data_IF_401368262318
#
_entry.id   IF_401368262318
#
_cell.length_a   1.000
_cell.length_b   1.000
_cell.length_c   1.000
_cell.angle_alpha   90.00
_cell.angle_beta   90.00
_cell.angle_gamma   90.00
#
_symmetry.space_group_name_H-M   'P 1'
#
loop_
_entity.id
_entity.type
_entity.pdbx_description
1 polymer ?
#
# COMPACT_ATOMS: atom_id res chain seq x y z
N UNK A 1 -6.52 24.27 -17.35
CA UNK A 1 -8.10 23.96 -16.39
C UNK A 1 -8.26 23.00 -15.92
N UNK A 2 -8.93 22.61 -14.96
CA UNK A 2 -9.25 21.46 -13.92
C UNK A 2 -10.02 20.44 -14.72
N UNK A 3 -8.98 18.83 -15.32
CA UNK A 3 -9.70 17.96 -15.50
C UNK A 3 -10.78 17.44 -14.70
N UNK A 4 -11.74 17.61 -14.87
CA UNK A 4 -13.48 17.17 -13.83
C UNK A 4 -12.99 15.83 -13.97
N UNK A 5 -12.56 14.69 -15.47
CA UNK A 5 -12.81 13.30 -15.50
C UNK A 5 -11.39 12.82 -14.19
N UNK A 6 -10.39 13.31 -14.22
CA UNK A 6 -9.36 12.68 -13.19
C UNK A 6 -9.49 13.25 -11.83
N UNK A 7 -10.38 14.55 -11.25
CA UNK A 7 -10.45 14.53 -10.38
C UNK A 7 -11.56 13.83 -9.76
N UNK A 8 -12.86 13.20 -10.77
CA UNK A 8 -14.01 12.22 -9.87
C UNK A 8 -12.80 10.92 -9.54
N UNK A 9 -12.15 10.87 -10.54
CA UNK A 9 -11.26 9.10 -10.35
C UNK A 9 -10.32 9.59 -8.99
N UNK A 10 -9.81 10.56 -8.94
CA UNK A 10 -9.16 10.77 -7.87
C UNK A 10 -10.35 10.84 -6.48
N UNK A 11 -11.32 11.35 -6.55
CA UNK A 11 -12.02 11.30 -5.49
C UNK A 11 -12.64 9.75 -5.55
N UNK A 12 -12.96 8.94 -6.34
CA UNK A 12 -13.38 7.69 -6.54
C UNK A 12 -12.24 6.56 -5.74
N UNK A 13 -10.85 6.79 -6.40
CA UNK A 13 -9.92 6.59 -5.01
C UNK A 13 -9.58 6.24 -4.23
N UNK A 14 -9.70 7.35 -3.64
CA UNK A 14 -9.60 7.84 -2.17
C UNK A 14 -10.90 7.34 -2.06
N UNK A 15 -12.21 7.08 -2.16
CA UNK A 15 -13.46 6.49 -1.34
C UNK A 15 -13.09 5.26 -1.37
N UNK A 16 -12.75 4.59 -2.67
CA UNK A 16 -12.29 3.17 -2.95
C UNK A 16 -11.05 2.63 -1.57
N UNK A 17 -10.20 3.81 -0.96
CA UNK A 17 -9.21 3.33 -0.34
C UNK A 17 -9.78 3.54 1.04
N UNK A 18 -10.99 4.39 1.58
CA UNK A 18 -11.12 4.56 2.84
C UNK A 18 -12.47 3.33 3.08
N UNK A 19 -13.25 3.48 2.02
CA UNK A 19 -13.95 1.48 2.13
C UNK A 19 -12.98 0.36 2.18
N UNK A 20 -11.65 0.14 1.77
CA UNK A 20 -10.78 -0.83 1.28
C UNK A 20 -10.42 -0.92 3.25
N UNK A 21 -10.27 0.19 3.60
CA UNK A 21 -9.34 0.49 5.36
C UNK A 21 -10.56 -0.44 6.19
N UNK A 22 -11.87 0.16 6.05
CA UNK A 22 -12.82 -0.11 6.62
C UNK A 22 -13.17 -1.51 6.90
N UNK A 23 -13.58 -2.19 5.44
CA UNK A 23 -13.69 -3.10 5.26
C UNK A 23 -12.83 -4.37 5.65
N UNK A 24 -11.74 -4.15 5.04
CA UNK A 24 -10.42 -4.60 5.25
C UNK A 24 -9.85 -5.16 6.84
N UNK A 25 -10.12 -4.09 7.47
CA UNK A 25 -10.01 -4.70 9.07
C UNK A 25 -11.22 -5.19 9.53
N UNK A 26 -12.62 -5.35 9.01
CA UNK A 26 -13.23 -5.75 9.51
C UNK A 26 -12.69 -7.11 9.06
N UNK A 27 -12.91 -7.67 7.75
CA UNK A 27 -12.29 -8.95 7.16
C UNK A 27 -11.21 -9.55 8.31
N UNK A 28 -9.84 -9.11 9.08
CA UNK A 28 -9.06 -8.96 9.30
C UNK A 28 -9.26 -9.64 10.55
N UNK A 29 -10.51 -9.40 11.24
CA UNK A 29 -11.30 -9.81 12.49
C UNK A 29 -11.60 -11.53 12.13
N UNK A 30 -12.53 -12.10 11.30
CA UNK A 30 -12.91 -13.03 11.00
C UNK A 30 -12.23 -13.70 10.22
N UNK A 31 -10.90 -13.47 9.06
CA UNK A 31 -10.34 -14.07 8.56
C UNK A 31 -8.98 -14.50 8.82
N UNK A 32 -8.52 -15.72 9.03
CA UNK A 32 -6.20 -15.37 9.39
C UNK A 32 -6.52 -15.01 7.97
N UNK A 33 -5.29 -14.05 8.37
CA UNK A 33 -4.63 -12.56 7.29
C UNK A 33 -4.56 -13.48 6.23
N UNK A 34 -3.95 -14.17 6.13
CA UNK A 34 -2.99 -14.77 4.75
C UNK A 34 -4.18 -15.46 3.97
N UNK A 35 -5.39 -15.85 4.57
CA UNK A 35 -6.43 -15.85 3.60
C UNK A 35 -7.47 -14.99 2.94
N UNK A 36 -7.51 -13.69 3.97
CA UNK A 36 -7.92 -12.39 3.64
C UNK A 36 -7.49 -11.91 2.59
N UNK A 37 -5.63 -12.31 2.49
CA UNK A 37 -5.13 -11.38 1.29
C UNK A 37 -5.72 -12.28 -0.21
N UNK A 38 -5.01 -13.90 0.04
CA UNK A 38 -5.18 -14.97 -1.07
C UNK A 38 -6.73 -14.11 -1.88
N UNK A 39 -7.79 -13.96 -0.98
CA UNK A 39 -9.42 -14.09 -1.16
C UNK A 39 -9.27 -12.77 -1.94
N UNK A 40 -8.94 -11.79 -1.58
CA UNK A 40 -8.95 -10.33 -1.82
C UNK A 40 -8.17 -10.22 -3.26
N UNK A 41 -6.64 -11.07 -3.71
CA UNK A 41 -5.76 -11.17 -4.56
C UNK A 41 -6.74 -11.34 -5.73
N UNK A 42 -7.09 -12.94 -5.40
CA UNK A 42 -8.33 -13.35 -6.67
C UNK A 42 -9.45 -12.50 -6.99
N UNK A 43 -10.14 -11.93 -6.01
CA UNK A 43 -11.15 -11.14 -6.79
C UNK A 43 -10.83 -9.70 -7.18
N UNK A 44 -9.57 -8.96 -7.04
CA UNK A 44 -9.14 -8.03 -7.65
C UNK A 44 -8.24 -8.58 -9.24
N UNK A 45 -8.10 -9.86 -8.63
CA UNK A 45 -7.65 -10.68 -10.40
C UNK A 45 -8.77 -10.71 -11.21
N UNK A 46 -9.87 -11.40 -10.52
CA UNK A 46 -11.17 -11.59 -11.39
C UNK A 46 -11.40 -9.93 -12.15
N UNK A 47 -11.76 -8.79 -11.41
CA UNK A 47 -11.97 -7.28 -11.46
C UNK A 47 -11.25 -6.57 -12.76
N UNK A 48 -9.76 -7.15 -12.66
CA UNK A 48 -9.05 -6.43 -13.25
C UNK A 48 -8.54 -7.12 -14.62
N UNK A 49 -8.28 -8.55 -14.84
CA UNK A 49 -8.27 -9.28 -16.17
C UNK A 49 -8.94 -9.14 -17.03
N UNK A 50 -10.63 -8.67 -17.07
CA UNK A 50 -11.09 -8.33 -18.42
C UNK A 50 -10.45 -7.07 -18.94
N UNK A 51 -9.94 -6.30 -18.00
CA UNK A 51 -9.71 -5.05 -18.52
C UNK A 51 -8.15 -5.27 -19.27
N UNK A 52 -6.89 -5.63 -18.58
CA UNK A 52 -6.38 -6.15 -19.59
C UNK A 52 -6.40 -7.11 -20.44
N UNK A 53 -7.53 -7.79 -20.94
CA UNK A 53 -7.67 -8.71 -22.34
C UNK A 53 -8.06 -7.32 -23.12
N UNK A 54 -9.24 -6.36 -22.54
CA UNK A 54 -9.74 -5.58 -23.40
C UNK A 54 -8.77 -4.32 -24.26
N UNK A 55 -7.71 -4.13 -23.38
CA UNK A 55 -6.55 -3.40 -23.75
C UNK A 55 -5.46 -4.19 -24.53
N UNK A 56 -5.67 -5.42 -24.89
CA UNK A 56 -4.81 -6.48 -25.61
C UNK A 56 -3.67 -6.82 -25.20
N UNK A 57 -3.54 -6.05 -23.88
CA UNK A 57 -2.17 -5.58 -23.69
C UNK A 57 -1.74 -7.59 -22.73
N UNK A 58 -3.00 -7.74 -22.00
CA UNK A 58 -2.75 -9.95 -22.17
C UNK A 58 -2.72 -10.61 -22.95
N UNK A 59 -2.87 -10.19 -23.95
CA UNK A 59 -2.75 -11.14 -25.66
C UNK A 59 -0.98 -10.97 -25.95
N UNK A 60 -0.52 -10.03 -25.49
CA UNK A 60 0.77 -9.53 -26.08
C UNK A 60 1.56 -9.95 -24.94
N UNK A 61 1.40 -10.73 -23.78
CA UNK A 61 2.20 -11.50 -23.21
C UNK A 61 3.53 -12.28 -23.50
N UNK A 62 4.71 -12.17 -22.95
CA UNK A 62 5.60 -12.66 -23.33
C UNK A 62 6.54 -12.91 -22.03
N UNK A 63 7.00 -14.17 -22.39
CA UNK A 63 7.68 -15.10 -21.15
C UNK A 63 8.46 -14.24 -20.30
N UNK A 64 8.88 -12.99 -20.92
CA UNK A 64 9.88 -12.28 -19.99
C UNK A 64 8.74 -11.39 -19.53
N UNK A 65 8.04 -10.81 -19.82
CA UNK A 65 7.04 -9.47 -19.35
C UNK A 65 6.55 -10.36 -17.67
N UNK A 66 5.75 -11.76 -18.21
CA UNK A 66 5.42 -12.80 -17.34
C UNK A 66 6.51 -12.69 -15.76
N UNK A 67 7.58 -13.25 -16.38
CA UNK A 67 8.87 -13.62 -15.03
C UNK A 67 9.14 -12.09 -14.27
N UNK A 68 9.00 -10.68 -15.15
CA UNK A 68 9.12 -9.16 -14.52
C UNK A 68 7.91 -9.24 -13.76
N UNK A 69 6.74 -9.47 -14.28
CA UNK A 69 5.62 -9.82 -13.17
C UNK A 69 5.42 -10.12 -12.35
N UNK A 70 5.96 -11.34 -12.23
CA UNK A 70 6.17 -12.18 -11.10
C UNK A 70 6.81 -11.60 -10.40
N UNK A 71 8.62 -11.45 -10.52
CA UNK A 71 9.44 -10.34 -9.84
C UNK A 71 8.95 -9.41 -9.09
N UNK A 72 7.95 -8.55 -9.95
CA UNK A 72 7.37 -7.56 -9.64
C UNK A 72 6.32 -7.63 -8.32
N UNK A 73 5.55 -8.76 -8.50
CA UNK A 73 5.13 -9.07 -7.00
C UNK A 73 5.58 -9.86 -6.18
N UNK A 74 6.57 -10.25 -6.42
CA UNK A 74 7.46 -11.49 -5.21
C UNK A 74 7.96 -10.08 -4.33
N UNK A 75 8.72 -9.28 -4.96
CA UNK A 75 9.86 -8.31 -4.45
C UNK A 75 9.02 -6.82 -3.93
N UNK A 76 7.91 -6.91 -4.32
CA UNK A 76 6.86 -5.51 -3.90
C UNK A 76 5.80 -5.82 -3.02
N UNK A 77 5.14 -6.96 -3.04
CA UNK A 77 4.33 -7.43 -2.30
C UNK A 77 4.47 -8.36 -1.40
N UNK A 78 4.76 -10.16 -2.23
CA UNK A 78 4.99 -11.04 -0.97
C UNK A 78 6.44 -10.77 0.01
N UNK A 79 7.30 -10.49 -0.83
CA UNK A 79 8.51 -10.25 0.60
C UNK A 79 8.22 -9.06 1.40
N UNK A 80 7.70 -8.11 1.17
CA UNK A 80 7.74 -7.09 1.75
C UNK A 80 6.68 -6.53 2.73
N UNK A 81 5.81 -7.62 3.03
CA UNK A 81 4.53 -7.96 3.71
C UNK A 81 4.67 -9.09 4.29
N UNK A 82 5.89 -10.09 3.85
CA UNK A 82 5.79 -11.43 5.01
C UNK A 82 6.91 -10.51 5.86
N UNK A 83 8.14 -10.04 5.93
CA UNK A 83 8.83 -9.18 6.64
C UNK A 83 8.17 -8.43 7.24
N UNK A 84 7.07 -7.42 6.99
CA UNK A 84 6.59 -6.62 7.83
C UNK A 84 5.72 -7.29 8.86
N UNK A 85 5.02 -8.71 8.57
CA UNK A 85 4.68 -9.61 9.58
C UNK A 85 5.54 -9.70 10.08
N UNK A 86 6.81 -10.42 10.04
CA UNK A 86 7.57 -10.53 11.19
C UNK A 86 8.45 -9.67 11.80
N UNK A 87 8.07 -8.61 11.21
CA UNK A 87 8.98 -7.38 12.02
C UNK A 87 7.92 -6.85 13.29
N UNK A 88 6.46 -6.85 12.67
CA UNK A 88 5.34 -6.61 13.85
C UNK A 88 5.39 -7.86 15.00
N UNK A 89 6.07 -8.78 14.31
CA UNK A 89 6.21 -10.06 16.27
C UNK A 89 7.06 -9.77 16.64
N UNK A 90 8.06 -9.01 16.37
CA UNK A 90 9.70 -8.92 16.76
C UNK A 90 10.07 -7.40 17.51
N UNK A 91 9.00 -6.62 16.88
CA UNK A 91 9.64 -5.28 17.13
C UNK A 91 8.49 -4.13 18.14
N UNK A 92 8.81 -3.88 18.90
CA UNK A 92 7.86 -2.81 19.32
C UNK A 92 6.89 -1.97 18.30
N UNK A 93 5.46 -1.99 18.36
CA UNK A 93 4.49 -1.02 17.82
C UNK A 93 5.15 0.24 17.40
N UNK A 94 5.92 1.12 18.59
CA UNK A 94 6.74 2.24 18.16
C UNK A 94 8.12 2.16 16.92
N UNK A 95 8.38 1.51 17.41
CA UNK A 95 9.97 1.21 16.40
C UNK A 95 9.42 0.60 14.99
N UNK A 96 8.02 -0.23 14.90
CA UNK A 96 7.61 -0.35 13.65
C UNK A 96 6.99 0.46 12.99
N UNK A 97 6.44 1.72 13.87
CA UNK A 97 5.74 2.68 13.49
C UNK A 97 6.64 3.79 12.92
N UNK A 98 7.79 4.27 13.59
CA UNK A 98 8.91 5.19 13.05
C UNK A 98 9.22 4.62 12.11
N UNK A 99 9.63 3.22 11.70
CA UNK A 99 9.58 3.01 10.15
C UNK A 99 9.12 3.08 8.69
N UNK A 100 7.67 3.05 9.61
CA UNK A 100 6.83 3.11 8.46
C UNK A 100 6.37 5.04 7.92
N UNK A 101 6.86 5.76 9.05
CA UNK A 101 6.92 7.05 8.83
C UNK A 101 7.82 7.74 7.93
N UNK A 102 8.76 6.92 7.71
CA UNK A 102 10.21 7.44 7.00
C UNK A 102 9.73 6.65 5.31
N UNK A 103 8.83 5.91 4.89
CA UNK A 103 8.68 5.35 3.93
C UNK A 103 8.30 6.28 2.65
N UNK A 104 7.49 7.28 2.69
CA UNK A 104 7.59 8.56 1.81
C UNK A 104 8.13 9.52 1.62
N UNK A 105 9.15 9.62 2.67
CA UNK A 105 10.53 9.62 2.26
C UNK A 105 11.68 8.90 1.17
N UNK A 106 11.64 7.61 1.42
CA UNK A 106 12.36 7.01 0.95
C UNK A 106 11.37 6.38 -0.53
N UNK A 107 10.36 6.81 -0.39
CA UNK A 107 9.74 6.67 -2.13
C UNK A 107 10.00 8.22 -2.83
N UNK A 108 10.24 9.00 -2.39
CA UNK A 108 10.29 10.07 -3.17
C UNK A 108 11.96 9.74 -3.59
N UNK A 109 13.05 9.45 -2.75
CA UNK A 109 14.29 9.34 -2.71
C UNK A 109 14.38 8.44 -4.13
N UNK A 110 13.59 6.96 -3.83
CA UNK A 110 13.36 6.06 -4.93
C UNK A 110 12.68 6.66 -6.41
N UNK A 111 11.40 7.45 -6.05
CA UNK A 111 11.41 8.67 -7.62
C UNK A 111 12.54 9.50 -7.93
N UNK A 112 13.14 9.92 -7.33
CA UNK A 112 14.46 11.13 -8.04
C UNK A 112 15.67 9.91 -8.54
N UNK A 113 15.93 9.22 -7.95
CA UNK A 113 16.93 8.07 -7.99
C UNK A 113 16.76 6.85 -9.30
N UNK A 114 15.76 6.20 -9.05
CA UNK A 114 15.30 5.31 -10.27
C UNK A 114 14.16 6.09 -11.71
N UNK A 115 13.73 6.21 -11.06
CA UNK A 115 12.89 7.46 -11.83
C UNK A 115 13.09 8.62 -12.38
N UNK A 116 14.46 9.21 -12.35
CA UNK A 116 14.95 10.35 -12.18
C UNK A 116 14.23 12.06 -12.12
N UNK A 117 12.89 11.62 -11.75
CA UNK A 117 11.97 12.75 -11.39
C UNK A 117 12.81 13.92 -10.52
N UNK A 118 13.21 15.16 -10.96
CA UNK A 118 13.31 16.56 -10.70
C UNK A 118 11.96 17.10 -9.73
N UNK A 119 12.05 16.69 -8.66
CA UNK A 119 11.04 17.11 -6.80
C UNK A 119 11.52 18.88 -7.28
N UNK A 120 10.14 19.75 -7.40
CA UNK A 120 9.71 20.96 -6.78
C UNK A 120 10.20 21.29 -5.72
N UNK A 121 10.64 22.28 -4.77
CA UNK A 121 10.78 23.05 -3.71
C UNK A 121 9.31 22.64 -3.01
N UNK A 122 8.48 22.66 -3.62
CA UNK A 122 6.84 22.36 -3.18
C UNK A 122 6.68 20.74 -2.90
N UNK A 123 7.01 20.16 -3.64
CA UNK A 123 6.68 18.60 -3.31
C UNK A 123 7.84 18.12 -2.59
N UNK A 124 8.90 19.03 -2.42
CA UNK A 124 9.75 18.34 -0.78
C UNK A 124 8.63 18.96 0.35
N UNK A 125 8.51 20.31 0.50
CA UNK A 125 7.77 20.50 1.40
C UNK A 125 6.34 19.70 1.62
N UNK A 126 5.98 19.22 0.56
CA UNK A 126 4.77 18.41 0.80
C UNK A 126 4.95 17.46 1.34
N UNK A 127 5.86 16.47 1.15
CA UNK A 127 6.76 14.99 1.41
C UNK A 127 7.20 15.09 3.08
N UNK A 128 7.86 16.31 3.56
CA UNK A 128 7.83 17.06 4.72
C UNK A 128 6.86 17.26 5.42
N UNK A 129 5.68 17.36 4.90
CA UNK A 129 4.49 17.75 6.11
C UNK A 129 3.52 16.26 6.42
N UNK A 130 3.85 16.08 5.17
CA UNK A 130 2.98 14.22 4.80
C UNK A 130 4.15 13.11 6.23
N UNK A 131 5.67 13.37 6.09
CA UNK A 131 6.22 12.59 7.01
C UNK A 131 6.19 13.39 8.69
N UNK A 132 5.78 14.24 8.85
CA UNK A 132 5.47 15.12 10.15
C UNK A 132 4.03 14.82 10.24
N UNK A 133 3.13 14.61 9.61
CA UNK A 133 1.69 14.43 9.95
C UNK A 133 1.93 13.27 10.23
N UNK A 134 2.41 12.21 9.65
CA UNK A 134 2.04 10.61 10.03
C UNK A 134 3.26 10.34 10.87
N UNK A 135 4.42 11.26 11.81
CA UNK A 135 4.98 10.91 12.54
C UNK A 135 4.07 11.53 13.93
N UNK A 136 3.35 12.57 13.70
CA UNK A 136 3.03 13.08 14.81
C UNK A 136 0.95 11.95 14.84
N UNK A 137 0.27 11.46 14.53
CA UNK A 137 -0.27 10.64 14.11
C UNK A 137 -0.42 9.25 14.90
N UNK A 138 1.19 8.68 14.52
CA UNK A 138 1.73 7.69 15.41
C UNK A 138 2.16 8.60 16.65
N UNK A 139 2.84 9.29 17.00
CA UNK A 139 3.05 9.34 18.38
C UNK A 139 2.02 10.09 19.40
N UNK A 140 0.60 9.76 18.48
CA UNK A 140 -0.91 10.63 19.38
C UNK A 140 -1.47 9.59 19.32
N UNK A 141 -1.53 8.44 18.57
CA UNK A 141 -2.78 7.55 18.66
C UNK A 141 -2.22 6.62 19.67
N UNK A 142 -3.50 7.06 20.77
CA UNK A 142 -3.68 6.09 21.80
C UNK A 142 -3.37 4.79 22.35
N UNK A 143 -2.86 3.91 22.32
CA UNK A 143 -3.12 2.33 22.12
C UNK A 143 -4.44 1.82 22.67
N UNK A 144 -4.99 1.25 22.01
CA UNK A 144 -6.26 0.44 22.39
C UNK A 144 -5.93 -0.39 23.37
N UNK A 145 -6.69 -0.32 24.44
CA UNK A 145 -6.20 -0.90 26.00
C UNK A 145 -6.03 -2.59 25.04
N UNK A 146 -4.46 -3.31 25.17
CA UNK A 146 -4.91 -4.61 25.49
C UNK A 146 -5.64 -5.18 26.05
N UNK A 147 -6.71 -5.88 25.05
CA UNK A 147 -7.39 -6.87 25.69
C UNK A 147 -7.13 -7.58 26.98
N UNK A 148 -7.42 -7.22 27.77
CA UNK A 148 -7.39 -7.86 28.72
C UNK A 148 -8.57 -9.08 29.08
N UNK A 149 -7.64 -10.18 29.29
CA UNK A 149 -8.27 -11.39 29.84
C UNK A 149 -8.81 -12.44 29.03
N UNK A 150 -8.25 -14.07 29.38
CA UNK A 150 -9.22 -14.93 29.20
C UNK A 150 -8.07 -16.59 29.05
N UNK A 151 -7.51 -16.42 29.86
CA UNK A 151 -7.64 -18.14 31.03
C UNK A 151 -7.30 -18.79 30.10
#
# INVERSE_FOLDING_TARGET
GIDWVGMLFALAAGGGWAVYIVLGGRVAQVLPGNTAVAVGMLVATLVVVPFGVADGQLLALTPSLLAAGAALALFSSALPFTLAMQALKRLPTRTFSILMSIEPAVAALCGLLFLHERLTLAQWLAVGLVVIASAGSTLTARQPAAAVGGE
#
